data_IF_525093954129
#
_entry.id   IF_525093954129
#
_cell.length_a   1.000
_cell.length_b   1.000
_cell.length_c   1.000
_cell.angle_alpha   90.00
_cell.angle_beta   90.00
_cell.angle_gamma   90.00
#
_symmetry.space_group_name_H-M   'P 1'
#
loop_
_entity.id
_entity.type
_entity.pdbx_description
1 polymer ?
#
# COMPACT_ATOMS: atom_id res chain seq x y z
N UNK A 1 -11.35 14.63 8.25
CA UNK A 1 -10.11 14.16 7.60
C UNK A 1 -10.13 14.06 6.06
N UNK A 2 -9.17 14.39 5.81
CA UNK A 2 -8.81 14.60 4.44
C UNK A 2 -8.58 13.29 3.52
N UNK A 3 -8.77 12.72 2.75
CA UNK A 3 -8.25 11.50 2.12
C UNK A 3 -7.12 12.46 1.32
N UNK A 4 -6.25 11.66 1.43
CA UNK A 4 -5.31 12.76 0.74
C UNK A 4 -5.15 12.88 -1.26
N UNK A 5 -5.45 13.68 -1.76
CA UNK A 5 -5.60 13.79 -3.62
C UNK A 5 -4.50 12.90 -3.93
N UNK A 6 -3.45 12.26 -3.31
CA UNK A 6 -2.48 11.62 -4.55
C UNK A 6 -3.15 9.96 -4.40
N UNK A 7 -3.71 9.61 -3.19
CA UNK A 7 -4.43 8.20 -3.07
C UNK A 7 -5.71 7.92 -3.99
N UNK A 8 -6.14 9.22 -4.37
CA UNK A 8 -6.84 8.72 -5.66
C UNK A 8 -6.48 9.26 -6.95
N UNK A 9 -5.22 9.61 -7.05
CA UNK A 9 -4.49 10.29 -8.52
C UNK A 9 -3.84 8.48 -8.79
N UNK A 10 -3.23 8.09 -7.58
CA UNK A 10 -2.95 6.90 -7.78
C UNK A 10 -3.93 5.40 -8.19
N UNK A 11 -4.31 6.02 -7.36
CA UNK A 11 -5.54 4.47 -7.64
C UNK A 11 -6.57 4.51 -9.23
N UNK A 12 -6.33 5.90 -9.25
CA UNK A 12 -7.28 6.14 -10.73
C UNK A 12 -6.13 5.77 -11.96
N UNK A 13 -4.49 5.90 -11.74
CA UNK A 13 -3.56 5.57 -12.32
C UNK A 13 -3.23 3.99 -12.75
N UNK A 14 -3.92 3.38 -11.85
CA UNK A 14 -3.49 1.84 -11.26
C UNK A 14 -4.71 1.10 -12.22
N UNK A 15 -6.00 2.11 -12.27
CA UNK A 15 -7.14 0.96 -13.09
C UNK A 15 -6.51 1.77 -14.83
N UNK A 16 -6.40 2.37 -15.09
CA UNK A 16 -5.84 2.67 -16.05
C UNK A 16 -4.52 1.67 -17.18
N UNK A 17 -4.31 1.73 -16.12
CA UNK A 17 -3.52 0.74 -16.59
C UNK A 17 -3.76 -1.12 -16.51
N UNK A 18 -4.70 -1.19 -16.42
CA UNK A 18 -5.29 -2.13 -15.96
C UNK A 18 -4.91 -3.00 -14.81
N UNK A 19 -4.11 -2.89 -14.06
CA UNK A 19 -3.75 -3.01 -12.62
C UNK A 19 -4.48 -3.11 -11.12
N UNK A 20 -5.57 -2.64 -11.74
CA UNK A 20 -7.08 -2.00 -10.58
C UNK A 20 -7.84 -2.62 -11.60
N UNK A 21 -9.36 -3.30 -10.82
CA UNK A 21 -10.69 -3.25 -10.99
C UNK A 21 -11.25 -1.75 -10.94
N UNK A 22 -12.14 -1.81 -11.79
CA UNK A 22 -12.86 -0.29 -11.39
C UNK A 22 -13.69 0.25 -10.16
N UNK A 23 -13.93 -0.47 -9.37
CA UNK A 23 -13.90 -0.13 -7.91
C UNK A 23 -12.97 0.61 -7.23
N UNK A 24 -11.66 0.73 -7.72
CA UNK A 24 -10.54 1.30 -7.33
C UNK A 24 -10.58 2.61 -7.56
N UNK A 25 -10.77 2.94 -9.05
CA UNK A 25 -10.89 4.36 -9.55
C UNK A 25 -12.51 5.19 -9.35
N UNK A 26 -11.85 6.21 -8.88
CA UNK A 26 -12.71 6.96 -7.76
C UNK A 26 -12.62 8.42 -8.84
N UNK A 27 -13.82 9.15 -8.63
CA UNK A 27 -14.56 10.34 -9.62
C UNK A 27 -13.78 11.35 -9.54
N UNK A 28 -13.12 11.30 -8.12
CA UNK A 28 -12.17 12.84 -8.14
C UNK A 28 -10.68 11.84 -8.25
N UNK A 29 -9.93 10.84 -8.25
CA UNK A 29 -8.83 10.36 -9.07
C UNK A 29 -9.23 11.07 -10.43
N UNK A 30 -9.86 10.86 -11.49
CA UNK A 30 -10.59 11.06 -12.52
C UNK A 30 -9.99 12.59 -13.04
N UNK A 31 -10.76 13.25 -11.94
CA UNK A 31 -10.64 14.87 -11.88
C UNK A 31 -9.57 15.37 -11.74
N UNK A 32 -8.53 14.63 -11.15
CA UNK A 32 -7.21 15.09 -10.32
C UNK A 32 -6.57 15.04 -11.62
N UNK A 33 -6.12 13.47 -11.98
CA UNK A 33 -5.96 12.69 -13.35
C UNK A 33 -6.10 13.98 -14.61
N UNK A 34 -7.07 14.34 -15.03
CA UNK A 34 -7.16 15.38 -16.01
C UNK A 34 -6.61 16.86 -15.42
N UNK A 35 -6.38 17.29 -14.39
CA UNK A 35 -5.75 18.11 -14.40
C UNK A 35 -4.01 18.04 -14.32
N UNK A 36 -3.58 16.92 -13.82
CA UNK A 36 -2.14 16.48 -14.23
C UNK A 36 -1.56 15.83 -15.22
N UNK A 37 -2.65 15.32 -16.40
CA UNK A 37 -2.08 15.22 -17.39
C UNK A 37 -1.49 16.03 -18.28
N UNK A 38 -1.92 17.14 -18.40
CA UNK A 38 -0.93 18.61 -20.02
C UNK A 38 0.31 18.98 -18.37
N UNK A 39 0.62 18.51 -17.49
CA UNK A 39 2.09 18.91 -16.69
C UNK A 39 2.45 17.70 -17.04
N UNK A 40 2.00 16.81 -16.78
CA UNK A 40 2.93 15.24 -17.12
C UNK A 40 3.20 15.25 -18.75
N UNK A 41 2.54 15.93 -19.58
CA UNK A 41 2.74 15.83 -21.31
C UNK A 41 3.62 16.65 -21.29
N UNK A 42 3.59 18.21 -20.82
CA UNK A 42 4.68 19.18 -20.87
C UNK A 42 6.07 18.91 -20.48
N UNK A 43 6.24 17.98 -18.84
CA UNK A 43 7.13 17.11 -18.79
C UNK A 43 8.17 15.95 -19.62
N UNK A 44 7.25 15.61 -20.02
CA UNK A 44 7.31 14.34 -20.73
C UNK A 44 8.26 14.76 -22.39
N UNK A 45 7.41 15.79 -22.80
CA UNK A 45 8.28 16.49 -23.84
C UNK A 45 9.28 18.01 -23.58
N UNK A 46 9.39 18.37 -22.61
CA UNK A 46 10.47 18.92 -22.29
C UNK A 46 11.85 18.08 -21.32
N UNK A 47 11.39 16.95 -20.64
CA UNK A 47 12.35 16.42 -19.73
C UNK A 47 12.70 14.90 -20.19
N UNK A 48 11.71 14.36 -20.68
CA UNK A 48 11.68 12.99 -20.85
C UNK A 48 10.81 12.03 -19.69
N UNK A 49 10.25 12.97 -19.03
CA UNK A 49 9.82 12.25 -17.44
C UNK A 49 8.12 12.11 -17.90
N UNK A 50 8.11 10.84 -16.78
CA UNK A 50 6.87 10.83 -16.76
C UNK A 50 5.96 10.16 -15.66
N UNK A 51 5.61 10.84 -14.90
CA UNK A 51 5.52 10.56 -13.48
C UNK A 51 4.10 9.70 -13.11
N UNK A 52 3.38 9.29 -14.54
CA UNK A 52 2.76 7.22 -14.35
C UNK A 52 3.97 6.16 -14.60
N UNK A 53 5.06 6.58 -15.77
CA UNK A 53 5.60 5.89 -15.79
C UNK A 53 6.71 5.12 -14.51
N UNK A 54 7.12 6.31 -13.96
CA UNK A 54 7.82 6.20 -12.97
C UNK A 54 7.05 5.44 -11.44
N UNK A 55 5.44 6.17 -11.56
CA UNK A 55 4.80 5.20 -10.34
C UNK A 55 4.50 3.76 -11.01
N UNK A 56 4.06 3.53 -11.96
CA UNK A 56 4.01 1.72 -12.65
C UNK A 56 5.42 1.33 -12.37
N UNK A 57 6.47 1.67 -12.80
CA UNK A 57 7.66 1.27 -12.47
C UNK A 57 7.90 0.19 -11.20
N UNK A 58 7.65 1.99 -10.27
CA UNK A 58 7.66 1.10 -9.09
C UNK A 58 6.76 0.39 -8.01
N UNK A 59 5.69 0.64 -8.51
CA UNK A 59 4.71 -0.58 -8.51
C UNK A 59 4.63 -1.96 -8.67
N UNK A 60 4.91 -1.90 -9.79
CA UNK A 60 5.40 -3.43 -10.91
C UNK A 60 6.55 -3.98 -10.08
N UNK A 61 7.93 -3.13 -10.21
CA UNK A 61 9.21 -3.60 -9.17
C UNK A 61 8.49 -4.33 -7.95
N UNK A 62 8.21 -3.37 -6.94
CA UNK A 62 7.46 -4.09 -5.87
C UNK A 62 6.65 -5.40 -5.92
N UNK A 63 5.58 -5.50 -6.83
CA UNK A 63 5.26 -6.73 -7.14
C UNK A 63 5.86 -8.37 -7.78
N UNK A 64 6.80 -8.02 -8.12
CA UNK A 64 7.94 -8.43 -8.82
C UNK A 64 8.88 -9.10 -7.66
N UNK A 65 9.26 -8.14 -6.62
CA UNK A 65 9.92 -8.58 -5.48
C UNK A 65 8.99 -9.75 -4.45
N UNK A 66 7.92 -9.20 -4.18
CA UNK A 66 6.32 -9.92 -3.47
C UNK A 66 6.36 -11.34 -3.90
N UNK A 67 6.32 -11.20 -5.16
CA UNK A 67 6.11 -12.39 -5.93
C UNK A 67 7.60 -13.47 -5.87
N UNK A 68 8.29 -13.11 -5.58
CA UNK A 68 9.91 -14.29 -5.73
C UNK A 68 9.63 -14.27 -4.12
N UNK A 69 9.03 -13.71 -3.03
CA UNK A 69 9.25 -13.69 -1.78
C UNK A 69 8.53 -14.56 -1.38
N UNK A 70 6.68 -14.54 -1.81
CA UNK A 70 6.12 -15.54 -1.33
C UNK A 70 6.28 -16.81 -2.21
N UNK A 71 7.29 -16.55 -3.73
CA UNK A 71 6.79 -18.15 -4.35
C UNK A 71 8.62 -19.19 -4.20
N UNK A 72 9.59 -17.95 -3.79
CA UNK A 72 10.62 -18.60 -3.66
C UNK A 72 11.22 -18.76 -1.99
N UNK A 73 10.92 -17.70 -1.00
CA UNK A 73 11.29 -17.66 -0.17
C UNK A 73 10.13 -18.13 1.15
N UNK A 74 9.28 -18.38 0.79
CA UNK A 74 8.20 -19.06 1.74
C UNK A 74 7.40 -18.41 1.92
N UNK A 75 7.86 -16.36 1.61
CA UNK A 75 6.65 -15.80 2.53
C UNK A 75 4.68 -15.83 2.59
N UNK A 76 4.50 -15.72 3.53
CA UNK A 76 3.34 -16.48 3.68
C UNK A 76 2.39 -14.80 4.29
N UNK A 77 3.06 -14.11 5.15
CA UNK A 77 2.28 -12.72 5.60
C UNK A 77 2.97 -11.47 4.83
N UNK A 78 1.92 -10.71 4.60
CA UNK A 78 2.23 -9.46 4.15
C UNK A 78 1.62 -8.45 5.14
N UNK A 79 2.87 -7.20 5.01
CA UNK A 79 1.92 -5.92 5.41
C UNK A 79 2.30 -4.54 4.81
N UNK A 80 1.58 -4.13 4.20
CA UNK A 80 1.35 -2.74 3.35
C UNK A 80 0.90 -1.47 3.57
N UNK A 81 2.08 -1.02 4.43
CA UNK A 81 1.30 0.28 5.13
C UNK A 81 1.32 1.69 4.10
N UNK A 82 0.66 2.23 4.44
CA UNK A 82 0.24 3.72 3.75
C UNK A 82 -0.29 2.87 2.25
N UNK A 83 -0.98 2.20 2.82
CA UNK A 83 -1.66 1.27 1.24
C UNK A 83 -2.64 2.55 0.77
N UNK A 84 -3.16 3.29 0.70
CA UNK A 84 -4.19 4.21 0.33
C UNK A 84 -5.00 3.06 -0.85
N UNK A 85 -4.98 3.33 -1.82
CA UNK A 85 -5.89 2.45 -2.95
C UNK A 85 -5.41 1.43 -3.72
N UNK A 86 -4.43 0.97 -3.13
CA UNK A 86 -3.35 0.53 -3.97
C UNK A 86 -4.46 -0.83 -4.18
N UNK A 87 -4.45 -1.21 -5.08
CA UNK A 87 -5.07 -2.78 -5.81
C UNK A 87 -4.26 -4.10 -5.25
N UNK A 88 -3.08 -4.11 -4.93
CA UNK A 88 -1.64 -5.43 -4.49
C UNK A 88 -2.75 -6.02 -3.72
N UNK A 89 -3.43 -5.98 -2.72
CA UNK A 89 -4.14 -6.82 -1.54
C UNK A 89 -4.77 -7.37 -2.48
N UNK A 90 -5.89 -7.16 -2.74
CA UNK A 90 -6.77 -7.63 -4.03
C UNK A 90 -5.88 -8.49 -4.68
N UNK A 91 -5.04 -8.14 -6.11
CA UNK A 91 -4.72 -8.72 -6.61
C UNK A 91 -3.57 -10.43 -6.19
N UNK A 92 -2.94 -9.92 -5.38
CA UNK A 92 -1.98 -11.09 -4.72
C UNK A 92 -2.64 -11.92 -4.04
N UNK A 93 -4.03 -11.55 -3.05
CA UNK A 93 -5.00 -12.78 -2.22
C UNK A 93 -5.54 -13.61 -3.30
N UNK A 94 -6.04 -12.98 -4.83
CA UNK A 94 -6.39 -13.72 -5.64
C UNK A 94 -5.75 -14.49 -6.35
N UNK A 95 -4.07 -14.17 -6.43
CA UNK A 95 -3.01 -14.72 -6.84
C UNK A 95 -2.80 -16.20 -5.96
N UNK A 96 -2.91 -16.17 -5.01
CA UNK A 96 -2.12 -16.77 -3.42
C UNK A 96 -3.46 -16.79 -2.22
N UNK A 97 -4.17 -17.74 -2.57
CA UNK A 97 -5.51 -17.62 -1.45
C UNK A 97 -4.61 -17.82 -0.15
N UNK A 98 -3.57 -18.54 -0.10
CA UNK A 98 -2.96 -18.68 1.66
C UNK A 98 -2.57 -17.60 1.62
N UNK A 99 -1.61 -16.74 1.26
CA UNK A 99 -1.58 -15.33 1.57
C UNK A 99 -2.51 -14.77 2.72
N UNK A 100 -1.57 -14.48 3.80
CA UNK A 100 -2.16 -13.32 4.66
C UNK A 100 -1.66 -12.02 4.45
N UNK A 101 -2.62 -11.04 4.06
CA UNK A 101 -2.54 -9.58 3.73
C UNK A 101 -2.75 -8.31 4.39
N UNK A 102 -2.53 -7.91 5.51
CA UNK A 102 -3.02 -6.76 5.81
C UNK A 102 -2.37 -5.43 5.13
N UNK A 103 -3.49 -4.47 4.55
CA UNK A 103 -3.37 -3.31 4.70
C UNK A 103 -3.77 -2.38 5.29
N UNK A 104 -2.55 -1.37 5.97
CA UNK A 104 -2.36 -0.79 7.13
C UNK A 104 -2.45 0.78 6.25
N UNK A 105 -3.65 1.83 6.29
CA UNK A 105 -3.52 3.30 6.75
C UNK A 105 -4.20 4.10 7.44
N UNK A 106 -3.42 5.13 7.72
CA UNK A 106 -4.55 6.23 8.65
C UNK A 106 -5.94 5.97 8.57
N UNK A 107 -6.39 6.16 9.75
CA UNK A 107 -8.21 5.80 9.64
C UNK A 107 -9.00 6.03 8.61
N UNK A 108 -9.15 7.25 8.19
CA UNK A 108 -9.80 7.87 7.27
C UNK A 108 -9.70 7.03 5.87
N UNK A 109 -8.95 6.38 5.75
CA UNK A 109 -8.57 5.90 4.55
C UNK A 109 -8.62 4.79 4.77
N UNK A 110 -8.11 3.96 5.94
CA UNK A 110 -8.48 2.11 5.90
C UNK A 110 -9.97 2.49 5.85
N UNK A 111 -11.06 2.97 6.89
CA UNK A 111 -11.93 3.15 6.45
C UNK A 111 -12.66 2.81 5.35
N UNK A 112 -12.47 4.11 4.14
CA UNK A 112 -12.62 3.91 3.23
C UNK A 112 -12.41 2.91 2.58
N UNK A 113 -11.11 2.07 2.26
CA UNK A 113 -10.25 1.08 1.95
C UNK A 113 -11.26 -0.16 2.28
N UNK A 114 -11.57 -0.14 3.55
CA UNK A 114 -12.37 -1.77 4.60
C UNK A 114 -13.46 -1.34 3.43
N UNK A 115 -14.22 -0.06 3.73
CA UNK A 115 -15.82 -0.44 2.74
C UNK A 115 -15.41 -1.15 1.69
N UNK A 116 -14.90 0.09 0.75
CA UNK A 116 -14.75 -0.49 -0.65
C UNK A 116 -14.38 -2.00 -0.86
N UNK A 117 -13.59 -2.77 -0.33
CA UNK A 117 -13.38 -4.21 -0.37
C UNK A 117 -14.21 -5.19 0.13
N UNK A 118 -15.47 -4.46 1.47
CA UNK A 118 -16.32 -5.26 2.21
C UNK A 118 -17.66 -5.40 1.33
N UNK A 119 -17.58 -4.19 0.21
CA UNK A 119 -18.47 -3.97 -0.85
C UNK A 119 -18.47 -5.00 -2.07
N UNK A 120 -17.52 -5.10 -2.16
CA UNK A 120 -17.30 -6.03 -3.25
C UNK A 120 -16.60 -7.77 -2.61
N UNK A 121 -16.90 -7.60 -1.17
CA UNK A 121 -16.97 -9.04 -0.86
C UNK A 121 -15.25 -9.93 -1.17
N UNK A 122 -14.59 -8.89 -0.75
CA UNK A 122 -13.08 -9.31 -1.11
C UNK A 122 -12.30 -8.96 0.29
N UNK A 123 -12.91 -9.46 1.60
CA UNK A 123 -12.10 -9.13 2.29
C UNK A 123 -12.82 -10.30 3.03
N UNK A 124 -11.96 -11.11 3.83
CA UNK A 124 -11.75 -12.48 4.34
C UNK A 124 -11.17 -12.59 5.79
N UNK A 125 -10.85 -13.67 6.63
CA UNK A 125 -10.28 -13.64 7.43
C UNK A 125 -8.50 -13.35 7.31
N UNK A 126 -8.23 -13.64 6.22
CA UNK A 126 -6.37 -13.15 5.48
C UNK A 126 -6.51 -12.06 5.27
N UNK A 127 -7.66 -11.70 4.65
CA UNK A 127 -7.05 -10.05 4.19
C UNK A 127 -8.11 -8.94 4.71
N UNK A 128 -7.54 -8.10 5.51
CA UNK A 128 -8.23 -7.02 6.27
C UNK A 128 -7.74 -5.93 5.97
N UNK A 129 -8.05 -4.70 6.61
CA UNK A 129 -7.73 -3.44 6.48
C UNK A 129 -7.64 -3.17 7.79
N UNK A 130 -6.39 -1.72 8.18
CA UNK A 130 -6.43 -1.38 9.36
C UNK A 130 -6.16 -0.21 9.53
N UNK A 131 -6.54 0.51 10.37
CA UNK A 131 -6.11 2.05 10.77
C UNK A 131 -5.07 1.69 11.69
N UNK A 132 -3.92 2.77 11.00
CA UNK A 132 -2.22 2.73 11.67
C UNK A 132 -1.89 3.87 11.56
N UNK A 133 -1.67 4.45 12.63
CA UNK A 133 -0.36 5.36 12.37
C UNK A 133 1.02 5.48 12.95
N UNK A 134 1.85 5.37 12.04
CA UNK A 134 2.87 5.28 12.21
C UNK A 134 3.79 6.36 13.21
N UNK A 135 3.06 7.45 13.49
CA UNK A 135 3.48 8.21 14.61
C UNK A 135 3.36 7.63 15.99
N UNK A 136 2.18 6.67 16.16
CA UNK A 136 1.49 6.56 17.13
C UNK A 136 2.90 5.37 17.71
N UNK A 137 3.10 5.67 19.22
CA UNK A 137 4.33 4.23 19.76
C UNK A 137 3.78 3.38 20.29
N UNK A 138 2.13 3.39 20.90
CA UNK A 138 1.83 2.56 21.70
C UNK A 138 0.09 2.66 21.31
N UNK A 139 -0.92 1.61 21.97
CA UNK A 139 -2.40 1.11 21.46
C UNK A 139 -2.21 0.96 20.35
N UNK A 140 -3.80 0.81 20.07
CA UNK A 140 -4.28 0.07 18.97
C UNK A 140 -3.70 0.09 17.39
N UNK A 141 -3.39 1.50 16.98
CA UNK A 141 -3.39 2.17 15.88
C UNK A 141 -1.79 2.29 15.93
N UNK A 142 -0.90 1.30 16.70
CA UNK A 142 0.31 1.43 16.73
C UNK A 142 1.18 0.55 15.73
N UNK A 143 2.45 0.38 15.23
CA UNK A 143 3.05 -0.37 14.40
C UNK A 143 3.14 -1.64 14.89
N UNK A 144 3.59 -2.09 16.68
CA UNK A 144 3.43 -3.08 17.44
C UNK A 144 2.30 -3.87 17.40
N UNK A 145 0.82 -2.95 17.38
CA UNK A 145 -0.21 -3.64 17.74
C UNK A 145 -1.02 -4.03 16.36
N UNK A 146 -0.44 -3.77 15.07
CA UNK A 146 -0.53 -4.39 13.87
C UNK A 146 0.62 -5.37 13.64
N UNK A 147 1.37 -5.72 13.73
CA UNK A 147 2.31 -6.96 13.48
C UNK A 147 2.43 -8.15 14.76
N UNK A 148 1.62 -7.64 15.95
CA UNK A 148 0.92 -8.90 16.90
C UNK A 148 0.44 -9.40 16.03
N UNK A 149 -0.65 -8.68 15.38
CA UNK A 149 -1.70 -10.00 14.86
C UNK A 149 -1.15 -11.25 13.68
N UNK A 150 0.74 -10.89 13.20
CA UNK A 150 0.84 -11.94 12.25
C UNK A 150 1.69 -13.24 13.19
N UNK A 151 1.60 -14.15 12.41
CA UNK A 151 2.36 -15.23 13.38
C UNK A 151 3.58 -15.06 13.57
N UNK A 152 4.73 -15.23 14.58
CA UNK A 152 5.98 -14.85 14.61
C UNK A 152 6.85 -15.91 14.36
N UNK A 153 6.60 -16.79 14.19
CA UNK A 153 7.07 -18.29 13.36
C UNK A 153 6.51 -18.29 12.09
N UNK A 154 6.58 -17.43 11.64
CA UNK A 154 6.41 -17.18 9.99
C UNK A 154 7.13 -15.62 9.00
N UNK A 155 7.82 -15.97 8.08
CA UNK A 155 8.29 -14.91 7.50
C UNK A 155 7.45 -14.14 6.76
N UNK A 156 7.25 -12.63 6.99
CA UNK A 156 6.61 -11.14 6.82
C UNK A 156 7.45 -10.91 6.11
N UNK A 157 6.68 -9.79 4.62
CA UNK A 157 7.28 -9.03 4.13
C UNK A 157 6.11 -7.31 4.78
N UNK A 158 6.87 -6.71 4.84
CA UNK A 158 6.40 -5.25 4.85
C UNK A 158 6.49 -4.59 3.59
N UNK A 159 5.92 -3.53 3.09
CA UNK A 159 5.55 -2.63 2.17
C UNK A 159 5.40 -1.34 2.56
N UNK A 160 6.42 -0.45 2.18
CA UNK A 160 5.39 1.10 2.35
C UNK A 160 6.17 1.32 0.74
N UNK A 161 5.14 1.81 0.05
CA UNK A 161 5.12 2.53 -1.35
C UNK A 161 4.32 4.13 -0.95
N UNK A 162 6.07 5.15 -1.26
CA UNK A 162 5.52 6.46 -1.09
C UNK A 162 4.92 6.64 0.20
N UNK A 163 5.37 6.31 1.25
CA UNK A 163 5.42 7.01 2.71
C UNK A 163 6.58 7.54 3.11
N UNK A 164 7.40 7.79 2.67
CA UNK A 164 9.03 8.48 3.26
C UNK A 164 8.39 9.40 2.67
N UNK A 165 7.98 9.96 1.61
CA UNK A 165 7.92 11.71 1.19
C UNK A 165 6.57 12.68 1.69
N UNK A 166 5.88 12.13 2.90
CA UNK A 166 5.03 12.60 3.53
C UNK A 166 5.30 13.28 5.07
N UNK A 167 6.55 12.82 5.68
CA UNK A 167 7.61 12.65 6.84
C UNK A 167 8.90 13.63 6.81
N UNK A 168 9.71 14.42 7.82
CA UNK A 168 10.60 14.63 8.11
C UNK A 168 11.67 13.50 8.31
N UNK A 169 12.98 14.01 7.68
CA UNK A 169 14.00 12.84 7.82
C UNK A 169 13.76 12.42 9.31
N UNK A 170 13.91 12.94 10.72
CA UNK A 170 14.10 12.09 11.94
C UNK A 170 12.51 11.29 12.27
N UNK A 171 11.54 11.57 11.60
CA UNK A 171 10.28 10.91 11.83
C UNK A 171 9.89 10.01 10.90
N UNK A 172 11.12 9.65 9.91
CA UNK A 172 11.27 8.56 8.93
C UNK A 172 12.33 7.31 9.72
N UNK A 173 12.80 7.79 10.16
CA UNK A 173 14.22 7.30 10.58
C UNK A 173 14.05 6.85 11.78
N UNK A 174 12.40 7.20 13.04
CA UNK A 174 12.46 6.66 14.05
C UNK A 174 11.51 5.82 13.44
N UNK A 175 10.59 5.95 12.68
CA UNK A 175 9.68 4.96 12.33
C UNK A 175 10.74 2.83 11.34
N UNK A 176 11.27 4.22 11.11
CA UNK A 176 12.40 2.42 10.47
C UNK A 176 13.12 1.96 11.59
N UNK A 177 13.89 2.92 12.40
CA UNK A 177 14.16 1.92 13.36
C UNK A 177 13.33 1.07 14.43
N UNK A 178 11.91 1.21 14.51
CA UNK A 178 10.82 0.53 15.20
C UNK A 178 10.42 -0.77 14.55
N UNK A 179 10.49 -0.29 13.59
CA UNK A 179 9.80 -1.34 12.22
C UNK A 179 10.78 -2.62 12.43
N UNK A 180 12.45 -2.10 12.19
CA UNK A 180 13.53 -3.05 12.18
C UNK A 180 13.24 -3.66 13.58
N UNK A 181 13.35 -2.74 14.85
CA UNK A 181 13.46 -3.88 15.94
C UNK A 181 11.92 -4.60 16.10
N UNK A 182 10.99 -4.47 14.85
CA UNK A 182 10.03 -5.25 15.75
C UNK A 182 9.99 -6.36 14.59
N UNK A 183 10.48 -6.10 13.38
CA UNK A 183 10.72 -7.23 12.43
C UNK A 183 11.92 -8.44 12.74
N UNK A 184 12.13 -8.35 14.06
CA UNK A 184 13.50 -9.18 14.35
C UNK A 184 12.67 -10.60 15.72
N UNK A 185 11.12 -10.17 15.58
CA UNK A 185 10.83 -11.07 16.53
C UNK A 185 10.17 -12.27 15.16
N UNK A 186 10.35 -11.90 14.00
CA UNK A 186 10.35 -12.74 13.18
C UNK A 186 11.33 -13.34 12.51
N UNK A 187 11.57 -14.57 11.23
CA UNK A 187 12.04 -15.34 10.66
C UNK A 187 12.40 -14.67 9.63
N UNK A 188 13.66 -14.93 9.08
CA UNK A 188 14.35 -13.54 8.08
C UNK A 188 13.98 -15.14 6.87
#
# INVERSE_FOLDING_TARGET
AHITPSAHYTGYVWFRHRLAEPAFATVFGRWVHGFVAPINWGAQLGFGLNIEDFLLQRHLMIDARLTQAVEREGVVQVVEMACGLSPRGRRFRQRYPQLRYLEADLPPMAARKSALLQEQGWLDGKHRVRAVDILAEQGEQSLAALLSELDPDRPVVVITEGLVNYFQRPVIEDFWRRLASALRLFPE
#
